data_IF_826694860932
#
_entry.id   IF_826694860932
#
_cell.length_a   1.000
_cell.length_b   1.000
_cell.length_c   1.000
_cell.angle_alpha   90.00
_cell.angle_beta   90.00
_cell.angle_gamma   90.00
#
_symmetry.space_group_name_H-M   'P 1'
#
loop_
_entity.id
_entity.type
_entity.pdbx_description
1 polymer ?
#
# COMPACT_ATOMS: atom_id res chain seq x y z
N UNK A 1 30.19 -25.55 -10.98
CA UNK A 1 30.74 -25.01 -9.70
C UNK A 1 29.20 -23.94 -9.28
N UNK A 2 28.46 -24.92 -8.37
CA UNK A 2 27.71 -23.97 -7.42
C UNK A 2 28.06 -23.41 -6.10
N UNK A 3 27.86 -22.22 -6.09
CA UNK A 3 28.11 -20.92 -5.23
C UNK A 3 26.58 -21.57 -4.45
N UNK A 4 26.70 -22.06 -3.02
CA UNK A 4 25.74 -22.17 -2.58
C UNK A 4 25.67 -20.85 -1.77
N UNK A 5 24.77 -20.05 -1.70
CA UNK A 5 24.29 -19.04 -0.87
C UNK A 5 24.62 -19.61 0.64
N UNK A 6 25.02 -19.18 1.53
CA UNK A 6 25.07 -19.46 3.10
C UNK A 6 23.72 -18.27 3.85
N UNK A 7 22.38 -18.84 3.36
CA UNK A 7 21.33 -17.73 3.90
C UNK A 7 21.64 -18.04 5.67
N UNK A 8 22.11 -17.06 6.05
CA UNK A 8 22.14 -16.28 7.49
C UNK A 8 20.99 -16.18 8.25
N UNK A 9 20.72 -18.03 9.55
CA UNK A 9 19.77 -18.09 9.85
C UNK A 9 19.73 -16.64 10.88
N UNK A 10 18.62 -15.73 10.25
CA UNK A 10 18.24 -14.74 11.72
C UNK A 10 18.17 -15.86 12.56
N UNK A 11 18.52 -15.34 14.04
CA UNK A 11 18.24 -16.04 15.43
C UNK A 11 17.23 -14.55 15.58
N UNK A 12 15.87 -14.93 15.76
CA UNK A 12 14.94 -14.18 16.17
C UNK A 12 14.69 -14.44 17.93
N UNK A 13 15.18 -12.60 17.95
CA UNK A 13 15.11 -12.28 19.30
C UNK A 13 13.41 -12.72 19.96
N UNK A 14 13.18 -13.87 20.40
CA UNK A 14 12.33 -13.93 21.28
C UNK A 14 12.07 -13.26 22.70
N UNK A 15 11.71 -12.15 22.59
CA UNK A 15 10.97 -11.49 24.14
C UNK A 15 10.10 -11.90 24.78
N UNK A 16 10.12 -13.12 25.20
CA UNK A 16 8.89 -13.26 25.89
C UNK A 16 9.34 -12.76 27.65
N UNK A 17 8.85 -11.47 28.21
CA UNK A 17 9.60 -11.52 29.36
C UNK A 17 8.72 -12.37 30.60
N UNK A 18 9.95 -13.17 30.80
CA UNK A 18 9.50 -13.93 32.07
C UNK A 18 8.98 -13.22 33.20
N UNK A 19 9.07 -11.91 33.55
CA UNK A 19 8.35 -11.02 34.54
C UNK A 19 6.97 -10.78 34.31
N UNK A 20 6.17 -10.46 33.07
CA UNK A 20 5.11 -10.14 32.69
C UNK A 20 3.95 -10.82 33.22
N UNK A 21 4.40 -12.72 32.67
CA UNK A 21 3.32 -13.57 33.27
C UNK A 21 3.59 -13.52 34.47
N UNK A 22 4.36 -13.56 35.18
CA UNK A 22 4.28 -13.83 36.90
C UNK A 22 3.81 -12.94 37.82
N UNK A 23 4.07 -11.55 37.38
CA UNK A 23 3.34 -10.51 37.41
C UNK A 23 1.89 -10.25 37.63
N UNK A 24 1.53 -10.26 36.02
CA UNK A 24 -0.22 -10.42 35.51
C UNK A 24 -0.87 -11.81 37.07
N UNK A 25 0.00 -12.87 36.68
CA UNK A 25 -0.82 -14.14 37.49
C UNK A 25 -0.57 -13.62 38.74
N UNK A 26 0.23 -13.22 39.60
CA UNK A 26 0.52 -12.77 41.05
C UNK A 26 -1.04 -11.54 41.12
N UNK A 27 -0.95 -10.80 40.09
CA UNK A 27 -2.49 -9.58 40.05
C UNK A 27 -3.51 -10.10 40.02
N UNK A 28 -3.69 -11.34 39.47
CA UNK A 28 -4.91 -12.06 38.95
C UNK A 28 -5.39 -12.91 39.97
N UNK A 29 -4.12 -13.45 41.33
CA UNK A 29 -4.73 -14.24 42.71
C UNK A 29 -4.83 -13.55 43.49
N UNK A 30 -4.33 -11.97 43.85
CA UNK A 30 -4.71 -11.09 44.76
C UNK A 30 -6.17 -10.55 44.10
N UNK A 31 -6.45 -10.25 43.10
CA UNK A 31 -7.55 -9.53 42.67
C UNK A 31 -8.73 -11.10 43.01
N UNK A 32 -8.01 -11.95 42.93
CA UNK A 32 -9.32 -12.94 42.68
C UNK A 32 -9.58 -13.27 44.30
N UNK A 33 -8.50 -13.34 45.52
CA UNK A 33 -8.06 -13.48 46.95
C UNK A 33 -9.44 -12.66 47.66
N UNK A 34 -10.02 -12.01 47.08
CA UNK A 34 -11.51 -10.28 47.69
C UNK A 34 -11.38 -10.95 49.13
N UNK A 35 -10.86 -10.21 50.10
CA UNK A 35 -11.46 -9.82 51.63
C UNK A 35 -11.96 -8.74 51.43
N UNK A 36 -11.97 -7.76 50.34
CA UNK A 36 -12.16 -6.37 50.13
C UNK A 36 -13.77 -5.66 50.35
N UNK A 37 -14.36 -6.70 50.14
CA UNK A 37 -15.97 -6.52 49.88
C UNK A 37 -16.92 -6.46 51.20
N UNK A 38 -16.14 -7.71 52.00
CA UNK A 38 -17.20 -7.76 53.53
C UNK A 38 -16.11 -7.85 54.90
N UNK A 39 -14.95 -7.51 54.62
CA UNK A 39 -14.35 -7.47 55.80
C UNK A 39 -14.20 -5.77 56.51
N UNK A 40 -13.87 -5.90 57.94
CA UNK A 40 -14.07 -4.83 59.08
C UNK A 40 -12.76 -3.77 58.11
N UNK A 41 -12.74 -2.82 58.74
CA UNK A 41 -11.67 -1.65 58.06
C UNK A 41 -9.99 -2.07 58.41
N UNK A 42 -9.77 -2.45 59.65
CA UNK A 42 -8.50 -3.07 59.88
C UNK A 42 -8.29 -4.01 58.81
N UNK A 43 -9.07 -5.16 58.86
CA UNK A 43 -8.38 -6.21 58.15
C UNK A 43 -8.57 -6.05 56.36
N UNK A 44 -8.60 -4.91 56.20
CA UNK A 44 -8.74 -3.75 54.94
C UNK A 44 -7.55 -3.67 54.47
N UNK A 45 -6.85 -2.83 55.60
CA UNK A 45 -5.64 -2.15 55.45
C UNK A 45 -4.45 -3.11 55.80
N UNK A 46 -4.47 -4.43 56.83
CA UNK A 46 -3.47 -5.11 56.92
C UNK A 46 -3.75 -6.14 55.57
N UNK A 47 -4.34 -6.30 54.75
CA UNK A 47 -4.52 -7.05 53.28
C UNK A 47 -4.34 -5.82 52.63
N UNK A 48 -3.81 -4.64 52.56
CA UNK A 48 -3.26 -3.79 51.53
C UNK A 48 -2.01 -3.80 51.94
N UNK A 49 -1.40 -3.78 52.99
CA UNK A 49 -0.24 -3.61 52.71
C UNK A 49 0.53 -4.80 52.69
N UNK A 50 -0.28 -6.46 52.77
CA UNK A 50 0.43 -7.49 52.28
C UNK A 50 0.22 -7.28 50.44
N UNK A 51 -0.65 -6.85 50.25
CA UNK A 51 -0.78 -6.88 48.38
C UNK A 51 0.53 -5.62 48.27
N UNK A 52 0.97 -4.61 48.88
CA UNK A 52 1.79 -3.77 48.55
C UNK A 52 3.53 -4.12 48.58
N UNK A 53 3.07 -5.09 50.33
CA UNK A 53 4.47 -5.52 50.25
C UNK A 53 5.07 -7.01 49.10
N UNK A 54 4.18 -7.27 48.58
CA UNK A 54 4.33 -8.33 47.40
C UNK A 54 4.53 -8.00 46.47
N UNK A 55 3.67 -6.95 46.17
CA UNK A 55 3.56 -5.79 44.42
C UNK A 55 5.06 -5.26 44.50
N UNK A 56 5.57 -4.71 45.01
CA UNK A 56 6.45 -3.66 45.38
C UNK A 56 7.92 -4.42 44.52
N UNK A 57 8.32 -5.81 45.49
CA UNK A 57 9.37 -6.41 44.41
C UNK A 57 9.38 -7.04 43.64
N UNK A 58 7.96 -7.67 43.09
CA UNK A 58 8.27 -7.67 41.64
C UNK A 58 7.85 -7.18 40.54
N UNK A 59 7.82 -5.76 41.28
CA UNK A 59 7.47 -4.16 40.22
C UNK A 59 9.10 -3.90 39.94
N UNK A 60 9.99 -4.14 40.87
CA UNK A 60 11.66 -4.06 41.12
C UNK A 60 12.27 -4.99 40.00
N UNK A 61 11.44 -6.23 40.05
CA UNK A 61 12.49 -7.05 38.96
C UNK A 61 11.96 -6.52 37.49
N UNK A 62 10.79 -6.61 37.37
CA UNK A 62 10.52 -6.17 35.97
C UNK A 62 10.89 -4.80 35.38
N UNK A 63 10.97 -4.16 36.46
CA UNK A 63 12.02 -2.58 36.17
C UNK A 63 13.57 -3.11 35.65
N UNK A 64 14.31 -4.22 36.50
CA UNK A 64 15.70 -4.39 36.15
C UNK A 64 15.38 -4.74 35.07
N UNK A 65 14.56 -6.23 34.66
CA UNK A 65 14.61 -6.52 33.14
C UNK A 65 14.16 -5.88 32.07
N UNK A 66 13.24 -4.88 32.22
CA UNK A 66 13.19 -3.82 31.26
C UNK A 66 14.39 -3.27 31.28
N UNK A 67 15.07 -2.75 31.77
CA UNK A 67 16.60 -2.14 32.07
C UNK A 67 17.82 -2.85 31.41
N UNK A 68 18.24 -4.17 31.66
CA UNK A 68 18.29 -5.04 30.94
C UNK A 68 18.25 -5.26 29.04
N UNK A 69 16.78 -5.63 29.43
CA UNK A 69 16.39 -5.42 27.72
C UNK A 69 16.49 -4.07 26.99
N UNK A 70 16.66 -3.22 27.34
CA UNK A 70 16.73 -1.48 27.12
C UNK A 70 18.43 -1.49 26.33
N UNK A 71 19.37 -2.42 27.45
CA UNK A 71 20.58 -2.37 27.21
C UNK A 71 21.06 -3.44 26.27
N UNK A 72 20.22 -4.74 26.10
CA UNK A 72 20.99 -5.36 25.00
C UNK A 72 20.08 -4.95 24.01
N UNK A 73 19.11 -4.13 23.04
CA UNK A 73 18.35 -3.94 22.42
C UNK A 73 19.45 -2.42 21.73
N UNK A 74 20.10 -1.55 22.88
CA UNK A 74 21.00 -0.66 22.78
C UNK A 74 22.25 -1.15 22.01
N UNK A 75 22.88 -2.00 22.88
CA UNK A 75 24.23 -2.92 22.07
C UNK A 75 23.76 -3.32 20.92
N UNK A 76 23.27 -3.96 20.65
CA UNK A 76 22.28 -4.65 19.28
C UNK A 76 22.34 -3.75 18.08
N UNK A 77 21.81 -2.57 18.71
CA UNK A 77 21.96 -1.08 18.01
C UNK A 77 23.02 -0.85 17.35
N UNK A 78 23.70 -0.56 18.37
CA UNK A 78 25.50 0.06 18.12
C UNK A 78 26.26 -1.11 17.30
N UNK A 79 25.81 -2.23 17.77
CA UNK A 79 26.69 -3.37 16.26
C UNK A 79 26.03 -3.75 15.20
N UNK A 80 25.00 -2.38 14.68
CA UNK A 80 24.21 -2.28 13.59
C UNK A 80 25.07 -0.77 13.10
N UNK A 81 26.08 0.01 13.66
CA UNK A 81 26.27 1.22 14.00
C UNK A 81 25.30 2.47 13.88
N UNK A 82 24.18 1.72 14.34
CA UNK A 82 23.06 2.83 15.12
C UNK A 82 23.37 3.50 16.12
N UNK A 83 23.39 4.99 15.93
CA UNK A 83 23.93 5.35 17.70
C UNK A 83 23.00 5.53 18.19
N UNK A 84 22.82 5.64 19.60
CA UNK A 84 21.27 6.54 20.58
C UNK A 84 21.33 7.56 19.84
N UNK A 85 19.68 7.40 19.99
CA UNK A 85 18.74 9.29 19.55
C UNK A 85 19.52 9.68 18.05
N UNK A 86 19.90 8.51 17.11
CA UNK A 86 19.34 8.65 15.56
C UNK A 86 18.11 8.96 14.97
N UNK A 87 17.52 9.91 15.17
CA UNK A 87 16.40 10.11 14.05
C UNK A 87 16.78 8.76 12.94
N UNK A 88 16.02 7.61 12.51
CA UNK A 88 15.87 6.77 11.61
C UNK A 88 14.79 7.52 10.33
N UNK A 89 15.69 8.61 9.74
CA UNK A 89 14.87 8.70 8.40
C UNK A 89 15.30 7.83 7.02
N UNK A 90 14.15 7.14 7.25
CA UNK A 90 13.69 6.07 6.31
C UNK A 90 13.21 6.86 5.03
N UNK A 91 14.48 7.58 4.13
CA UNK A 91 14.66 7.53 2.96
C UNK A 91 14.21 6.70 1.71
N UNK A 92 12.69 6.80 1.22
CA UNK A 92 12.88 6.03 0.07
C UNK A 92 13.33 6.87 -1.10
N UNK A 93 14.05 6.77 -2.06
CA UNK A 93 14.09 7.21 -3.48
C UNK A 93 12.90 7.02 -3.81
N UNK A 94 12.16 8.31 -4.89
CA UNK A 94 11.08 8.35 -5.27
C UNK A 94 11.37 8.13 -6.84
N UNK A 95 11.32 7.05 -7.15
CA UNK A 95 12.09 6.26 -8.53
C UNK A 95 10.38 5.79 -9.09
N UNK A 96 10.48 6.32 -10.54
CA UNK A 96 9.43 6.17 -11.56
C UNK A 96 10.40 4.38 -12.25
N UNK A 97 9.74 3.72 -12.15
CA UNK A 97 9.66 2.74 -13.15
C UNK A 97 9.76 2.68 -14.27
N UNK A 98 10.18 1.99 -14.61
CA UNK A 98 10.50 1.45 -16.66
C UNK A 98 8.77 1.55 -16.76
N UNK A 99 8.44 2.18 -17.90
CA UNK A 99 7.13 2.61 -18.29
C UNK A 99 6.71 1.30 -18.98
N UNK A 100 5.55 1.02 -18.46
CA UNK A 100 4.72 -0.68 -18.49
C UNK A 100 3.80 -0.30 -19.60
N UNK A 101 3.76 -1.12 -20.56
CA UNK A 101 2.95 -0.80 -22.07
C UNK A 101 1.60 -1.08 -21.92
N UNK A 102 0.40 -1.37 -21.80
CA UNK A 102 -0.79 -1.48 -21.15
C UNK A 102 -1.57 -1.98 -22.40
N UNK A 103 -1.86 -1.03 -23.59
CA UNK A 103 -2.32 -0.96 -24.65
C UNK A 103 -1.34 -1.04 -26.00
N UNK A 104 -1.35 -1.91 -26.88
CA UNK A 104 -0.88 -1.81 -28.42
C UNK A 104 -2.07 -2.16 -29.36
N UNK A 105 -2.54 -1.69 -29.88
CA UNK A 105 -3.18 -2.65 -30.62
C UNK A 105 -3.93 -1.24 -31.98
N UNK A 106 -4.01 -2.45 -33.52
CA UNK A 106 -4.85 -1.27 -34.28
C UNK A 106 -5.90 -0.97 -34.41
N UNK A 107 -6.42 -0.25 -34.24
CA UNK A 107 -8.52 0.07 -33.70
C UNK A 107 -9.06 0.35 -35.19
N UNK A 108 -9.67 -0.78 -35.56
CA UNK A 108 -10.40 -0.72 -37.17
C UNK A 108 -11.69 -0.58 -36.87
N UNK A 109 -12.74 0.30 -36.28
CA UNK A 109 -13.77 0.18 -36.11
C UNK A 109 -14.18 1.13 -35.15
N UNK A 110 -15.11 1.83 -35.27
CA UNK A 110 -15.80 2.88 -34.22
C UNK A 110 -16.25 1.62 -32.85
N UNK A 111 -16.39 2.32 -31.49
CA UNK A 111 -16.81 1.31 -30.52
C UNK A 111 -15.66 1.87 -29.19
N UNK A 112 -16.08 0.98 -28.34
CA UNK A 112 -15.50 1.07 -27.19
C UNK A 112 -14.20 -0.09 -26.88
N UNK A 113 -13.40 0.31 -26.44
CA UNK A 113 -12.02 -0.68 -26.20
C UNK A 113 -11.64 -0.31 -24.88
N UNK A 114 -10.61 -1.30 -24.07
CA UNK A 114 -10.42 -1.50 -22.65
C UNK A 114 -8.65 -1.79 -23.37
N UNK A 115 -7.73 -1.27 -22.08
CA UNK A 115 -6.48 -1.79 -22.25
C UNK A 115 -6.79 -3.09 -21.76
N UNK A 116 -5.47 -3.47 -22.05
CA UNK A 116 -5.06 -5.86 -22.41
C UNK A 116 -5.18 -5.33 -20.83
N UNK A 117 -4.85 -4.81 -19.79
CA UNK A 117 -4.64 -4.95 -18.20
C UNK A 117 -4.79 -3.79 -17.45
N UNK A 118 -5.57 -3.55 -16.37
CA UNK A 118 -4.90 -2.69 -14.97
C UNK A 118 -3.49 -2.79 -14.94
N UNK A 119 -2.93 -1.29 -14.98
CA UNK A 119 -1.78 -1.00 -14.03
C UNK A 119 -1.76 -1.14 -12.76
N UNK A 120 -0.89 -2.06 -11.92
CA UNK A 120 -1.29 -2.17 -10.41
C UNK A 120 -0.36 -1.25 -9.86
N UNK A 121 -1.31 -0.18 -9.11
CA UNK A 121 -0.75 0.55 -8.04
C UNK A 121 -0.95 1.05 -7.06
N UNK A 122 -1.16 -0.60 -6.45
CA UNK A 122 -1.23 -0.67 -4.81
C UNK A 122 -0.10 -0.49 -3.59
N UNK A 123 1.21 -0.47 -4.36
CA UNK A 123 2.44 0.37 -3.45
C UNK A 123 2.67 1.59 -4.31
N UNK A 124 2.55 2.00 -5.56
CA UNK A 124 2.71 3.34 -6.12
C UNK A 124 2.15 4.61 -5.44
N UNK A 125 2.95 5.31 -5.38
CA UNK A 125 3.01 6.91 -5.10
C UNK A 125 1.96 7.94 -5.82
N UNK A 126 2.38 7.60 -7.30
CA UNK A 126 2.18 8.18 -8.44
C UNK A 126 2.26 7.31 -9.91
N UNK A 127 1.21 7.89 -10.50
CA UNK A 127 1.09 7.02 -11.91
C UNK A 127 0.85 8.10 -12.57
N UNK A 128 1.56 7.61 -14.05
CA UNK A 128 1.34 8.74 -15.17
C UNK A 128 0.91 7.62 -16.33
N UNK A 129 0.08 8.13 -17.42
CA UNK A 129 -0.04 7.31 -18.70
C UNK A 129 0.35 8.05 -19.65
N UNK A 130 0.98 7.95 -20.90
CA UNK A 130 1.72 8.30 -21.94
C UNK A 130 0.71 7.38 -22.60
N UNK A 131 -0.05 8.00 -23.70
CA UNK A 131 -0.44 7.65 -24.80
C UNK A 131 -0.05 8.51 -26.40
N UNK A 132 0.09 7.53 -27.14
CA UNK A 132 0.92 7.71 -28.49
C UNK A 132 -0.28 7.09 -29.65
N UNK A 133 -0.75 7.58 -30.43
CA UNK A 133 -1.31 7.43 -31.55
C UNK A 133 -0.87 7.72 -32.87
N UNK A 134 -1.23 7.09 -33.74
CA UNK A 134 -0.64 6.96 -35.04
C UNK A 134 -2.01 6.53 -36.07
N UNK A 135 -2.93 6.97 -34.89
CA UNK A 135 -4.76 6.64 -35.71
C UNK A 135 -4.57 7.61 -36.71
N UNK A 136 -5.26 7.78 -37.84
CA UNK A 136 -5.70 8.98 -38.81
C UNK A 136 -7.03 10.19 -38.07
N UNK A 137 -7.79 9.31 -36.94
CA UNK A 137 -8.96 9.84 -35.72
C UNK A 137 -8.77 9.91 -34.98
N UNK A 138 -9.23 11.19 -34.17
CA UNK A 138 -9.30 11.27 -32.95
C UNK A 138 -10.03 10.45 -31.85
N UNK A 139 -9.80 9.85 -30.73
CA UNK A 139 -10.30 9.47 -29.82
C UNK A 139 -10.49 9.88 -28.64
N UNK A 140 -11.61 9.80 -27.84
CA UNK A 140 -11.32 9.91 -26.29
C UNK A 140 -10.66 8.98 -25.11
N UNK A 141 -9.57 9.54 -24.48
CA UNK A 141 -9.28 8.49 -23.50
C UNK A 141 -9.76 8.68 -21.94
N UNK A 142 -10.70 7.72 -21.42
CA UNK A 142 -11.45 7.96 -20.03
C UNK A 142 -10.44 6.96 -19.32
N UNK A 143 -9.62 7.31 -18.05
CA UNK A 143 -8.64 6.76 -17.07
C UNK A 143 -10.14 6.18 -15.96
N UNK A 144 -9.73 4.62 -16.06
CA UNK A 144 -10.33 3.99 -14.80
C UNK A 144 -10.05 2.84 -13.56
N UNK A 145 -10.47 3.59 -12.67
CA UNK A 145 -10.24 3.22 -11.35
C UNK A 145 -10.94 1.51 -10.79
N UNK A 146 -10.00 0.52 -10.75
CA UNK A 146 -10.69 -0.51 -9.87
C UNK A 146 -10.07 -1.10 -8.66
N UNK A 147 -10.83 -2.45 -7.81
CA UNK A 147 -10.34 -2.83 -6.59
C UNK A 147 -9.43 -3.76 -7.27
N UNK A 148 -9.88 -4.44 -8.17
CA UNK A 148 -9.30 -6.26 -9.02
C UNK A 148 -8.69 -5.63 -10.70
N UNK A 149 -7.76 -6.35 -10.55
CA UNK A 149 -6.90 -6.19 -12.30
C UNK A 149 -8.40 -6.62 -13.56
N UNK A 150 -9.19 -5.76 -13.23
CA UNK A 150 -10.29 -6.37 -14.31
C UNK A 150 -11.11 -4.66 -14.40
N UNK A 151 -11.53 -4.97 -15.54
CA UNK A 151 -12.13 -3.57 -16.49
C UNK A 151 -13.66 -3.79 -15.44
N UNK A 152 -14.41 -4.62 -15.74
CA UNK A 152 -15.57 -5.14 -15.10
C UNK A 152 -16.21 -4.43 -13.78
N UNK A 153 -16.80 -3.18 -14.21
CA UNK A 153 -17.51 -2.38 -13.14
C UNK A 153 -16.52 -1.22 -12.23
N UNK A 154 -15.55 -1.08 -13.37
CA UNK A 154 -14.62 -0.28 -13.09
C UNK A 154 -15.41 1.53 -12.96
N UNK A 155 -14.27 2.44 -12.38
CA UNK A 155 -15.25 3.69 -12.26
C UNK A 155 -14.44 4.24 -13.14
N UNK A 156 -15.31 5.80 -13.67
CA UNK A 156 -14.31 6.71 -14.06
C UNK A 156 -13.45 7.51 -12.96
N UNK A 157 -11.97 7.45 -13.50
CA UNK A 157 -11.44 8.92 -12.84
C UNK A 157 -11.09 9.44 -13.60
N UNK A 158 -11.43 10.88 -13.02
CA UNK A 158 -11.81 12.70 -13.82
C UNK A 158 -12.71 12.46 -15.62
N UNK A 159 -12.81 13.36 -15.66
CA UNK A 159 -13.47 13.28 -17.46
C UNK A 159 -12.01 13.02 -18.42
N UNK A 160 -13.40 12.48 -19.50
CA UNK A 160 -12.40 11.34 -20.52
C UNK A 160 -11.99 12.70 -21.44
N UNK A 161 -10.52 12.37 -21.60
CA UNK A 161 -9.96 13.39 -22.43
C UNK A 161 -9.81 13.23 -23.81
N UNK A 162 -9.69 14.32 -24.98
CA UNK A 162 -9.75 13.96 -26.00
C UNK A 162 -8.24 13.72 -26.39
N UNK A 163 -7.66 12.75 -27.48
CA UNK A 163 -6.77 12.58 -28.15
C UNK A 163 -6.60 12.67 -29.88
N UNK A 164 -6.30 13.77 -29.85
CA UNK A 164 -6.23 13.65 -31.34
C UNK A 164 -5.59 12.88 -32.40
N UNK A 165 -5.76 12.76 -33.87
CA UNK A 165 -5.36 12.09 -34.72
C UNK A 165 -4.05 12.26 -34.88
N UNK A 166 -2.91 11.35 -35.01
CA UNK A 166 -1.77 11.27 -35.05
C UNK A 166 -0.97 11.87 -33.49
N UNK A 167 -1.65 11.98 -32.43
CA UNK A 167 -1.46 12.94 -31.43
C UNK A 167 -0.99 11.89 -30.02
N UNK A 168 -0.09 12.85 -29.09
CA UNK A 168 0.05 12.41 -28.11
C UNK A 168 -0.54 12.86 -27.08
N UNK A 169 -0.83 12.37 -25.83
CA UNK A 169 -1.24 12.98 -24.72
C UNK A 169 -0.48 12.09 -23.46
N UNK A 170 -0.68 13.11 -22.44
CA UNK A 170 0.00 12.76 -20.49
C UNK A 170 -1.31 12.57 -19.88
N UNK A 171 -1.02 11.94 -19.09
CA UNK A 171 -2.09 11.89 -18.07
C UNK A 171 -1.76 11.29 -16.73
N UNK A 172 -1.76 12.27 -15.90
CA UNK A 172 -1.14 11.76 -14.30
C UNK A 172 -2.33 12.09 -13.64
N UNK A 173 -2.64 11.19 -12.58
CA UNK A 173 -3.70 11.11 -11.33
C UNK A 173 -3.32 12.39 -10.35
N UNK A 174 -4.42 12.71 -10.00
CA UNK A 174 -4.17 13.38 -8.55
C UNK A 174 -4.18 12.25 -7.30
N UNK A 175 -3.27 12.72 -6.29
CA UNK A 175 -2.93 11.94 -5.02
C UNK A 175 -4.29 11.07 -4.04
N UNK A 176 -5.21 12.31 -4.20
CA UNK A 176 -6.63 11.26 -3.97
C UNK A 176 -7.62 10.90 -4.97
N UNK A 177 -7.12 10.64 -5.75
CA UNK A 177 -7.95 9.51 -7.05
C UNK A 177 -7.39 8.56 -7.04
N UNK A 178 -6.96 7.96 -5.47
CA UNK A 178 -6.29 6.52 -5.62
C UNK A 178 -7.15 5.04 -5.96
N UNK A 179 -6.82 4.29 -6.78
CA UNK A 179 -7.32 3.07 -6.70
C UNK A 179 -6.03 2.09 -6.76
N UNK A 180 -6.24 0.47 -6.76
CA UNK A 180 -5.77 -0.38 -6.63
C UNK A 180 -5.15 -0.67 -8.19
N UNK A 181 -5.88 -0.40 -8.99
CA UNK A 181 -5.70 -0.87 -10.29
C UNK A 181 -6.30 0.03 -11.28
N UNK A 182 -5.58 0.61 -12.10
CA UNK A 182 -5.76 1.70 -12.77
C UNK A 182 -5.70 1.39 -14.65
N UNK A 183 -6.50 1.31 -15.47
CA UNK A 183 -6.36 1.42 -16.89
C UNK A 183 -7.54 2.69 -17.65
N UNK A 184 -7.41 2.55 -18.84
CA UNK A 184 -7.82 3.46 -19.87
C UNK A 184 -9.01 3.19 -20.52
N UNK A 185 -9.90 3.45 -20.74
CA UNK A 185 -11.07 3.03 -22.03
C UNK A 185 -10.74 4.05 -23.30
N UNK A 186 -10.64 3.66 -23.44
CA UNK A 186 -10.88 4.40 -25.21
C UNK A 186 -11.74 4.23 -25.57
N UNK A 187 -13.07 5.42 -26.67
CA UNK A 187 -13.86 5.45 -27.21
C UNK A 187 -13.54 5.97 -28.51
N UNK A 188 -13.61 4.94 -29.63
CA UNK A 188 -13.71 6.11 -31.06
C UNK A 188 -15.35 6.14 -31.41
N UNK A 189 -15.14 7.30 -31.70
CA UNK A 189 -16.37 8.42 -32.02
C UNK A 189 -16.94 7.52 -33.03
N UNK A 190 -18.40 7.46 -33.57
CA UNK A 190 -18.77 6.63 -34.54
C UNK A 190 -19.34 7.90 -34.98
N UNK A 191 -19.62 8.39 -36.15
CA UNK A 191 -19.65 8.86 -37.21
C UNK A 191 -21.60 9.30 -36.86
N UNK A 192 -22.25 10.60 -36.84
CA UNK A 192 -23.34 10.35 -35.83
C UNK A 192 -24.40 10.75 -37.29
N UNK A 193 -25.43 9.49 -37.08
CA UNK A 193 -26.66 9.48 -38.17
C UNK A 193 -27.21 10.63 -37.85
N UNK A 194 -27.42 11.89 -39.06
CA UNK A 194 -28.17 12.65 -38.83
C UNK A 194 -27.85 13.68 -39.86
N UNK A 195 -26.59 13.46 -40.38
CA UNK A 195 -26.34 13.99 -41.65
C UNK A 195 -26.45 13.74 -43.42
N UNK A 196 -27.01 14.62 -44.37
CA UNK A 196 -27.34 14.25 -45.85
C UNK A 196 -26.79 13.52 -45.95
N UNK A 197 -27.40 12.50 -47.13
CA UNK A 197 -26.75 11.28 -47.91
C UNK A 197 -25.37 10.63 -47.79
N UNK A 198 -24.91 9.90 -47.16
CA UNK A 198 -23.80 9.43 -46.63
C UNK A 198 -22.78 9.66 -47.84
N UNK A 199 -21.97 10.72 -47.69
CA UNK A 199 -20.28 10.13 -48.37
C UNK A 199 -19.81 8.70 -48.13
N UNK A 200 -18.57 8.63 -48.56
CA UNK A 200 -18.04 7.00 -48.77
C UNK A 200 -17.57 6.72 -47.54
N UNK A 201 -17.95 5.60 -46.97
CA UNK A 201 -17.55 5.19 -45.32
C UNK A 201 -16.54 5.73 -45.00
N UNK A 202 -16.83 6.16 -43.83
CA UNK A 202 -15.02 7.01 -43.31
C UNK A 202 -13.68 5.56 -43.28
N UNK A 203 -12.99 6.58 -43.91
CA UNK A 203 -11.74 5.22 -43.93
C UNK A 203 -11.44 4.33 -42.78
N UNK A 204 -11.49 3.05 -43.44
CA UNK A 204 -11.50 2.48 -41.93
C UNK A 204 -10.29 2.95 -41.03
N UNK A 205 -10.61 3.18 -39.68
CA UNK A 205 -9.50 3.31 -38.33
C UNK A 205 -8.13 2.56 -39.43
N UNK A 206 -6.76 3.69 -39.18
CA UNK A 206 -5.98 3.30 -40.02
C UNK A 206 -4.72 3.56 -38.63
N UNK A 207 -4.10 2.97 -38.13
CA UNK A 207 -2.72 3.29 -37.64
C UNK A 207 -2.83 2.11 -35.73
N UNK A 208 -1.67 2.62 -35.51
CA UNK A 208 -1.34 2.03 -33.82
C UNK A 208 -1.67 2.94 -33.01
N UNK A 209 -2.61 2.63 -31.82
CA UNK A 209 -2.62 3.44 -30.44
C UNK A 209 -1.89 2.59 -29.29
N UNK A 210 -1.02 3.19 -28.94
CA UNK A 210 -0.11 2.56 -27.75
C UNK A 210 -0.36 3.51 -26.24
N UNK A 211 -0.51 2.84 -25.72
CA UNK A 211 -0.42 2.90 -23.68
C UNK A 211 0.31 2.27 -23.13
N UNK A 212 0.93 3.47 -22.54
CA UNK A 212 1.89 3.17 -21.20
C UNK A 212 1.51 3.86 -20.03
N UNK A 213 1.76 2.84 -18.85
CA UNK A 213 1.79 3.44 -17.79
C UNK A 213 3.27 3.24 -16.98
N UNK A 214 3.43 4.12 -16.15
CA UNK A 214 4.90 5.01 -15.17
C UNK A 214 4.14 5.02 -13.79
N UNK A 215 4.77 3.79 -12.83
CA UNK A 215 4.34 3.82 -11.05
C UNK A 215 5.46 4.41 -11.12
N UNK A 216 5.76 5.50 -9.92
CA UNK A 216 6.71 5.93 -8.66
C UNK A 216 6.44 5.01 -7.70
N UNK A 217 7.70 4.60 -7.73
CA UNK A 217 7.15 4.06 -5.99
C UNK A 217 8.31 4.82 -4.70
#
# INVERSE_FOLDING_TARGET
>A
MQQTEERGIRTGLVVGGVGGATLASVIAILLAARPARAAPTDEKLDYLIEVLTTLVPLLAEVSEGQAELITVMQQWLAAQGIEPGVEIAIRTDWVAKEPEQIYRHAIRAAGTFYTDRMANWTKGKRIMFKAESSLNQAVNLQVIGNIVDDHGRATDIDGALPLAANGNLSVGLAWDDWHPYVGVRITVPTAEPGEPPPPPPPPPTAGILTISAVVQE
#
